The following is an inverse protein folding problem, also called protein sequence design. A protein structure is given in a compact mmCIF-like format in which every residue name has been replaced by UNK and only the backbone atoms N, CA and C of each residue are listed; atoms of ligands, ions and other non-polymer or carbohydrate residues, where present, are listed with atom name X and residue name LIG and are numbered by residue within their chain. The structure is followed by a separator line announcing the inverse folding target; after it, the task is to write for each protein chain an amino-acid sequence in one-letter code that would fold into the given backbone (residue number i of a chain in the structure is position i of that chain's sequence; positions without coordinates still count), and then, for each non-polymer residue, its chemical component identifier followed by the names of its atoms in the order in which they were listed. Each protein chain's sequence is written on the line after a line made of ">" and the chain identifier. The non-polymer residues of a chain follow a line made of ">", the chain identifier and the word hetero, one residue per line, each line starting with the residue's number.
data_IF_399757740173
#
_entry.id   IF_399757740173
#
_cell.length_a   1.000
_cell.length_b   1.000
_cell.length_c   1.000
_cell.angle_alpha   90.00
_cell.angle_beta   90.00
_cell.angle_gamma   90.00
#
_symmetry.space_group_name_H-M   'P 1'
#
loop_
_entity.id
_entity.type
_entity.pdbx_description
1 polymer ?
#
# COMPACT_ATOMS: atom_id res chain seq x y z
N UNK A 1 -10.22 -17.59 -2.97
CA UNK A 1 -9.46 -16.47 -3.07
C UNK A 1 -10.37 -15.63 -2.75
N UNK A 2 -9.87 -14.73 -1.36
CA UNK A 2 -10.78 -14.13 -0.14
C UNK A 2 -9.70 -12.87 0.41
N UNK A 3 -9.92 -11.52 0.24
CA UNK A 3 -9.48 -10.34 1.05
C UNK A 3 -9.21 -10.95 2.55
N UNK A 4 -8.33 -11.13 2.96
CA UNK A 4 -7.66 -11.27 4.75
C UNK A 4 -7.62 -9.90 5.36
N UNK A 5 -7.11 -9.35 5.18
CA UNK A 5 -6.44 -7.73 5.53
C UNK A 5 -6.64 -6.51 4.54
N UNK A 6 -7.13 -4.89 5.52
CA UNK A 6 -7.33 -4.39 4.24
C UNK A 6 -6.97 -2.78 4.62
N UNK A 7 -5.81 -1.89 4.51
CA UNK A 7 -5.87 -0.80 4.83
C UNK A 7 -5.56 0.33 4.18
N UNK A 8 -5.78 1.45 4.65
CA UNK A 8 -5.54 2.64 3.02
C UNK A 8 -5.54 3.93 4.25
N UNK A 9 -3.98 4.30 4.00
CA UNK A 9 -3.34 5.34 3.89
C UNK A 9 -3.68 6.58 3.53
N UNK A 10 -4.04 7.68 3.87
CA UNK A 10 -3.25 8.92 3.02
C UNK A 10 -2.34 9.65 3.57
N UNK A 11 -1.47 10.16 2.35
CA UNK A 11 -0.18 10.81 2.79
C UNK A 11 0.09 11.44 0.93
N UNK A 12 -0.35 12.78 1.19
CA UNK A 12 -0.27 13.22 0.03
C UNK A 12 0.26 15.22 0.60
N UNK A 13 0.56 15.85 -0.50
CA UNK A 13 0.43 17.19 -0.49
C UNK A 13 -0.51 17.43 -1.34
N UNK A 14 -0.84 18.87 -0.27
CA UNK A 14 -2.59 19.70 -0.79
C UNK A 14 -1.93 20.78 -0.94
N UNK A 15 -2.15 21.57 -2.20
CA UNK A 15 -1.84 23.14 -2.98
C UNK A 15 -3.07 23.49 -2.15
N UNK A 16 -2.94 24.67 -1.07
CA UNK A 16 -4.17 25.51 -0.39
C UNK A 16 -4.49 26.46 -1.62
N UNK A 17 -5.57 26.72 -1.83
CA UNK A 17 -5.76 27.49 -2.91
C UNK A 17 -5.38 28.91 -2.94
N UNK A 18 -5.42 29.49 -1.52
CA UNK A 18 -5.01 31.09 -1.49
C UNK A 18 -3.36 30.97 -0.59
N UNK A 19 -2.61 30.18 -0.46
CA UNK A 19 -1.43 30.17 -0.37
C UNK A 19 -0.94 29.25 -1.38
N UNK A 20 0.76 29.69 -2.10
CA UNK A 20 1.79 28.91 -2.53
C UNK A 20 2.38 28.00 -2.19
N UNK A 21 1.47 27.66 -0.34
CA UNK A 21 2.55 26.35 0.31
C UNK A 21 1.98 25.11 -0.23
N UNK A 22 2.40 24.29 -0.02
CA UNK A 22 2.42 22.76 0.06
C UNK A 22 2.31 21.99 1.04
N UNK A 23 0.63 21.87 2.02
CA UNK A 23 0.75 21.32 3.27
C UNK A 23 0.71 19.46 2.74
N UNK A 24 1.67 18.81 3.80
CA UNK A 24 1.49 17.44 3.63
C UNK A 24 0.61 16.54 4.41
N UNK A 25 -0.58 16.53 3.44
CA UNK A 25 -1.45 15.64 4.98
C UNK A 25 -0.96 14.12 4.83
N UNK A 26 -0.71 13.81 6.24
CA UNK A 26 -0.70 12.30 6.89
C UNK A 26 -2.20 11.59 7.55
N UNK A 27 -3.17 10.75 6.93
CA UNK A 27 -3.51 10.11 7.98
C UNK A 27 -3.06 8.65 7.77
N UNK A 28 -2.41 8.47 8.76
CA UNK A 28 -1.98 6.78 9.16
C UNK A 28 -2.41 6.31 9.36
N UNK A 29 -3.82 5.52 9.83
CA UNK A 29 -4.45 4.47 9.80
C UNK A 29 -3.98 3.77 11.06
N UNK A 30 -4.61 3.68 12.27
CA UNK A 30 -4.27 2.69 13.52
C UNK A 30 -5.27 1.60 13.41
N UNK A 31 -6.25 1.13 12.73
CA UNK A 31 -7.39 0.10 12.59
C UNK A 31 -7.42 -0.37 10.62
N UNK A 32 -7.91 -1.27 10.88
CA UNK A 32 -8.05 -1.92 9.33
C UNK A 32 -9.29 -1.13 8.64
N UNK A 33 -9.35 -1.13 7.58
CA UNK A 33 -10.46 -0.69 6.73
C UNK A 33 -11.59 -2.57 7.28
N UNK A 34 -12.72 -1.33 7.55
CA UNK A 34 -14.19 -2.66 7.67
C UNK A 34 -14.18 -3.16 6.53
N UNK A 35 -14.28 -4.45 6.30
CA UNK A 35 -14.59 -5.38 5.09
C UNK A 35 -15.79 -5.62 4.79
N UNK A 36 -16.93 -5.16 5.60
CA UNK A 36 -18.27 -5.24 5.35
C UNK A 36 -18.58 -4.04 4.71
N UNK A 37 -17.96 -3.18 4.55
CA UNK A 37 -18.31 -1.43 4.49
C UNK A 37 -17.58 -1.53 2.86
N UNK A 38 -16.80 -2.44 2.67
CA UNK A 38 -16.47 -2.39 1.30
C UNK A 38 -17.61 -3.26 0.47
N UNK A 39 -17.87 -2.49 -0.76
CA UNK A 39 -19.10 -3.09 -1.67
C UNK A 39 -18.64 -4.17 -1.98
N UNK A 40 -19.49 -5.23 -2.00
CA UNK A 40 -19.05 -7.15 -2.62
C UNK A 40 -18.35 -6.83 -3.82
N UNK A 41 -19.31 -5.94 -4.59
CA UNK A 41 -18.97 -6.00 -6.08
C UNK A 41 -17.16 -4.99 -6.74
N UNK A 42 -16.73 -4.12 -5.71
CA UNK A 42 -15.75 -3.68 -5.64
C UNK A 42 -14.69 -4.71 -4.77
N UNK A 43 -14.73 -5.55 -3.99
CA UNK A 43 -14.01 -6.52 -3.83
C UNK A 43 -13.81 -7.46 -4.71
N UNK A 44 -14.77 -7.86 -5.35
CA UNK A 44 -15.05 -8.98 -6.47
C UNK A 44 -13.75 -8.37 -7.61
N UNK A 45 -14.63 -7.11 -8.04
CA UNK A 45 -13.25 -6.48 -9.14
C UNK A 45 -11.75 -6.25 -8.92
N UNK A 46 -11.85 -6.09 -7.64
CA UNK A 46 -10.25 -5.85 -6.96
C UNK A 46 -9.67 -7.52 -7.53
N UNK A 47 -9.85 -8.50 -6.96
CA UNK A 47 -9.52 -9.96 -7.14
C UNK A 47 -9.82 -10.11 -8.12
N UNK A 48 -10.48 -10.14 -9.40
CA UNK A 48 -10.58 -10.05 -10.88
C UNK A 48 -9.51 -9.75 -11.32
N UNK A 49 -9.35 -7.87 -11.14
CA UNK A 49 -8.06 -7.47 -11.78
C UNK A 49 -7.02 -8.08 -10.97
N UNK A 50 -6.62 -8.45 -9.69
CA UNK A 50 -5.55 -8.78 -9.86
C UNK A 50 -5.10 -10.54 -10.22
N UNK A 51 -6.55 -11.08 -10.16
CA UNK A 51 -6.20 -12.46 -11.08
C UNK A 51 -5.70 -12.50 -12.69
N UNK A 52 -6.29 -11.60 -12.98
CA UNK A 52 -6.16 -11.36 -14.41
C UNK A 52 -5.17 -11.10 -14.85
N UNK A 53 -4.13 -9.71 -14.23
CA UNK A 53 -3.40 -9.20 -14.21
C UNK A 53 -1.97 -10.30 -13.89
N UNK A 54 -1.11 -10.82 -15.01
CA UNK A 54 0.23 -11.18 -14.75
C UNK A 54 0.66 -10.08 -13.68
N UNK A 55 0.44 -10.50 -12.54
CA UNK A 55 0.81 -9.46 -11.69
C UNK A 55 2.63 -9.34 -11.76
N UNK A 56 3.44 -8.55 -11.92
CA UNK A 56 4.62 -8.45 -11.77
C UNK A 56 4.71 -8.49 -10.52
N UNK A 57 5.27 -9.70 -9.89
CA UNK A 57 6.53 -10.14 -8.96
C UNK A 57 7.68 -9.15 -9.06
N UNK A 58 7.60 -8.03 -9.16
CA UNK A 58 8.44 -7.25 -8.73
C UNK A 58 9.38 -7.72 -7.73
N UNK A 59 10.57 -8.62 -8.08
CA UNK A 59 11.83 -8.42 -7.34
C UNK A 59 12.04 -6.93 -7.23
N UNK A 60 12.21 -6.53 -5.76
CA UNK A 60 12.48 -5.39 -5.64
C UNK A 60 14.41 -5.73 -5.80
N UNK A 61 14.81 -5.22 -6.95
CA UNK A 61 15.97 -5.96 -7.73
C UNK A 61 16.93 -5.17 -7.42
N UNK A 62 17.98 -6.95 -6.44
CA UNK A 62 18.97 -6.47 -6.08
C UNK A 62 20.03 -6.61 -7.27
N UNK A 63 20.08 -6.52 -8.21
CA UNK A 63 20.54 -7.06 -8.99
C UNK A 63 21.03 -8.07 -9.55
N UNK A 64 22.52 -8.84 -9.74
CA UNK A 64 22.68 -10.37 -9.49
C UNK A 64 23.24 -10.65 -8.25
N UNK A 65 22.93 -9.82 -7.06
CA UNK A 65 23.68 -10.55 -5.87
C UNK A 65 22.28 -10.66 -4.89
N UNK A 66 22.39 -12.24 -5.07
CA UNK A 66 21.21 -13.10 -4.40
C UNK A 66 21.59 -13.31 -2.82
N UNK A 67 22.55 -12.41 -2.26
CA UNK A 67 23.25 -12.71 -0.75
C UNK A 67 22.42 -11.36 -0.18
N UNK A 68 21.88 -10.24 -0.79
CA UNK A 68 21.29 -9.23 -0.49
C UNK A 68 19.96 -9.41 -0.34
N UNK A 69 18.95 -9.25 0.55
CA UNK A 69 17.59 -9.18 0.81
C UNK A 69 17.35 -7.80 0.25
N UNK A 70 16.31 -7.01 0.09
CA UNK A 70 16.00 -5.98 -0.56
C UNK A 70 14.95 -4.97 0.97
N UNK A 71 15.57 -3.71 0.83
CA UNK A 71 15.19 -3.28 2.00
C UNK A 71 13.65 -3.16 2.60
N UNK A 72 12.74 -3.75 1.24
CA UNK A 72 10.98 -3.89 1.40
C UNK A 72 11.02 -5.31 2.42
N UNK A 73 11.63 -6.54 1.89
CA UNK A 73 11.64 -7.84 2.21
C UNK A 73 11.93 -7.87 3.31
N UNK A 74 13.26 -7.38 3.83
CA UNK A 74 13.86 -7.02 5.49
C UNK A 74 12.83 -6.59 6.37
N UNK A 75 12.04 -5.53 6.04
CA UNK A 75 10.74 -4.83 6.81
C UNK A 75 9.81 -6.19 7.17
N UNK A 76 9.42 -6.84 6.15
CA UNK A 76 8.43 -7.55 6.16
C UNK A 76 8.52 -8.66 6.69
N UNK A 77 10.19 -9.32 7.39
CA UNK A 77 10.75 -10.56 8.04
C UNK A 77 10.49 -10.11 8.87
N UNK A 78 10.10 -8.94 9.83
CA UNK A 78 9.73 -8.45 10.81
C UNK A 78 8.01 -9.13 11.87
N UNK A 79 7.64 -8.77 10.17
CA UNK A 79 5.68 -8.86 10.48
C UNK A 79 5.33 -10.08 9.67
N UNK A 80 6.09 -10.85 9.79
CA UNK A 80 5.65 -12.47 9.06
C UNK A 80 6.75 -13.35 9.28
N UNK A 81 5.49 -14.32 9.90
CA UNK A 81 6.09 -16.10 10.34
C UNK A 81 5.50 -16.64 9.15
N UNK A 82 6.48 -17.39 8.30
CA UNK A 82 5.75 -17.76 7.20
C UNK A 82 4.75 -17.40 6.41
N UNK A 83 3.59 -17.75 5.85
CA UNK A 83 2.61 -17.28 4.97
C UNK A 83 1.87 -16.11 6.36
N UNK A 84 2.30 -15.71 7.69
CA UNK A 84 1.33 -15.72 8.83
C UNK A 84 1.74 -13.80 8.91
N UNK A 85 0.99 -13.21 8.46
CA UNK A 85 1.51 -11.55 9.16
C UNK A 85 0.95 -11.70 10.40
N UNK A 86 1.67 -11.18 11.72
CA UNK A 86 1.71 -11.12 12.63
C UNK A 86 0.93 -9.68 13.34
N UNK A 87 1.64 -8.99 13.07
CA UNK A 87 0.67 -7.46 12.56
C UNK A 87 0.54 -6.32 11.29
N UNK A 88 -0.58 -6.82 11.05
CA UNK A 88 -0.77 -5.99 9.46
C UNK A 88 -1.08 -4.74 9.67
N UNK A 89 -1.87 -4.16 11.00
CA UNK A 89 -1.65 -2.80 10.93
C UNK A 89 -0.50 -1.87 11.48
N UNK A 90 0.63 -2.30 12.11
CA UNK A 90 2.04 -1.93 12.22
C UNK A 90 2.54 -2.00 11.54
N UNK A 91 3.18 -3.30 10.91
CA UNK A 91 3.74 -3.41 9.58
C UNK A 91 3.32 -1.81 8.43
N UNK A 92 2.07 -1.98 7.88
CA UNK A 92 1.58 -1.21 7.21
C UNK A 92 1.88 0.29 7.59
N UNK A 93 1.52 0.68 8.94
CA UNK A 93 1.62 1.84 9.57
C UNK A 93 3.34 2.25 9.76
N UNK A 94 4.35 1.42 9.47
CA UNK A 94 5.50 1.43 9.73
C UNK A 94 6.20 1.96 8.11
N UNK A 95 5.56 1.23 7.14
CA UNK A 95 5.75 1.51 5.91
C UNK A 95 5.19 2.89 5.57
N UNK A 96 4.14 3.17 6.18
CA UNK A 96 3.26 4.49 5.65
C UNK A 96 3.93 6.04 6.66
N UNK A 97 4.78 5.33 7.68
CA UNK A 97 5.55 6.23 7.94
C UNK A 97 6.85 6.67 7.21
N UNK A 98 7.38 5.60 6.99
CA UNK A 98 8.62 6.01 5.91
C UNK A 98 8.21 6.19 4.70
N UNK A 99 7.05 5.74 4.13
CA UNK A 99 6.82 6.85 2.69
C UNK A 99 6.37 8.04 2.98
N UNK A 100 5.62 8.74 4.14
CA UNK A 100 5.93 9.80 4.55
C UNK A 100 7.02 11.06 4.75
N UNK A 101 8.00 9.93 5.29
CA UNK A 101 9.67 10.86 5.58
C UNK A 101 10.12 10.90 4.21
N UNK A 102 10.11 9.88 3.22
CA UNK A 102 10.33 9.78 1.95
C UNK A 102 9.88 11.09 1.04
N UNK A 103 8.43 11.74 1.43
CA UNK A 103 7.95 12.34 0.31
C UNK A 103 8.50 13.81 1.55
N UNK A 104 8.44 13.72 2.72
CA UNK A 104 9.40 15.06 3.19
C UNK A 104 10.50 15.78 2.50
N UNK A 105 11.24 14.60 2.21
CA UNK A 105 12.75 14.90 1.03
C UNK A 105 12.58 15.18 0.05
N UNK A 106 11.48 14.60 -0.48
CA UNK A 106 11.30 14.65 -1.66
C UNK A 106 10.13 15.30 -2.34
N UNK A 107 10.05 16.58 -2.22
CA UNK A 107 9.08 17.71 -2.27
C UNK A 107 8.52 18.24 -3.92
N UNK A 108 9.02 17.29 -4.97
CA UNK A 108 8.63 17.24 -6.55
C UNK A 108 7.68 15.99 -6.44
N UNK A 109 7.21 15.31 -5.18
CA UNK A 109 6.46 13.97 -5.32
C UNK A 109 5.14 14.63 -4.53
N UNK A 110 4.02 14.18 -4.87
CA UNK A 110 2.45 14.40 -4.44
C UNK A 110 2.15 13.89 -3.57
N UNK A 111 2.64 12.28 -3.64
CA UNK A 111 1.89 10.97 -2.71
C UNK A 111 0.24 11.30 -3.32
N UNK A 112 -0.27 9.97 -2.76
CA UNK A 112 -1.45 9.18 -3.06
C UNK A 112 -2.11 8.91 -1.52
N UNK A 113 -3.01 8.18 -2.08
CA UNK A 113 -3.53 6.72 -1.22
C UNK A 113 -2.52 5.42 -1.10
N UNK A 114 -2.02 5.60 0.06
CA UNK A 114 -1.20 3.85 -0.10
C UNK A 114 -2.12 2.61 0.65
N UNK A 115 -2.56 2.21 -0.40
CA UNK A 115 -2.83 0.69 -0.47
C UNK A 115 -2.38 -0.43 -0.13
N UNK A 116 -2.66 -1.05 0.84
CA UNK A 116 -2.24 -2.23 1.49
C UNK A 116 -3.34 -3.16 1.47
N UNK A 117 -3.29 -4.63 0.90
CA UNK A 117 -3.93 -5.55 0.91
C UNK A 117 -3.93 -7.20 0.70
N UNK A 118 -3.74 -7.58 1.95
CA UNK A 118 -3.29 -8.94 1.89
C UNK A 118 -4.95 -10.01 1.42
N UNK A 119 -4.40 -10.93 0.63
CA UNK A 119 -5.53 -11.90 0.00
C UNK A 119 -5.19 -13.27 0.18
N UNK A 120 -5.30 -14.33 0.13
CA UNK A 120 -5.21 -15.79 0.00
C UNK A 120 -5.41 -16.21 -1.18
N UNK A 121 -4.46 -16.33 -2.02
CA UNK A 121 -4.46 -16.85 -3.36
C UNK A 121 -4.72 -19.04 -3.02
N UNK A 122 -4.77 -19.54 -4.24
CA UNK A 122 -4.39 -20.65 -4.13
C UNK A 122 -3.94 -21.53 -3.72
N UNK A 123 -2.30 -21.74 -3.63
CA UNK A 123 -1.14 -21.72 -3.23
C UNK A 123 -0.69 -20.75 -2.45
N UNK A 124 -0.86 -19.51 -2.09
CA UNK A 124 0.14 -18.69 -1.28
C UNK A 124 -0.63 -17.51 -0.45
N UNK A 125 -0.28 -16.58 0.31
CA UNK A 125 -0.85 -15.74 0.70
C UNK A 125 0.09 -14.75 0.35
N UNK A 126 -0.43 -13.21 -0.29
CA UNK A 126 -0.11 -12.60 -1.33
C UNK A 126 -0.34 -11.12 -0.55
N UNK A 127 0.60 -10.47 -0.52
CA UNK A 127 0.36 -8.81 -0.24
C UNK A 127 0.56 -7.75 -0.89
N UNK A 128 -0.73 -7.19 -1.23
CA UNK A 128 -0.35 -6.14 -2.29
C UNK A 128 -0.32 -4.63 -1.84
N UNK A 129 0.57 -3.95 -2.95
CA UNK A 129 0.41 -2.60 -2.27
C UNK A 129 0.54 -1.38 -3.39
N UNK A 130 -0.29 -0.34 -3.23
CA UNK A 130 -0.30 0.16 -4.38
C UNK A 130 -0.49 1.68 -3.68
N UNK A 131 0.49 2.50 -4.91
CA UNK A 131 -0.06 4.05 -4.60
C UNK A 131 -1.08 4.70 -5.39
N UNK A 132 -1.68 5.13 -5.48
CA UNK A 132 -2.92 6.19 -6.04
C UNK A 132 -3.10 7.78 -5.99
N UNK A 133 -2.33 7.83 -6.90
CA UNK A 133 -2.71 9.36 -6.84
C UNK A 133 -4.24 9.66 -7.01
N UNK A 134 -4.56 10.81 -6.18
CA UNK A 134 -6.09 11.60 -6.47
C UNK A 134 -5.83 12.34 -7.79
N UNK A 135 -6.43 12.03 -8.94
CA UNK A 135 -6.89 12.73 -9.91
C UNK A 135 -7.44 13.55 -9.51
N UNK A 136 -7.72 15.08 -10.13
CA UNK A 136 -8.88 15.94 -9.79
C UNK A 136 -9.44 16.14 -10.92
N UNK A 137 -10.21 14.58 -11.11
CA UNK A 137 -10.79 14.09 -12.02
C UNK A 137 -12.34 13.48 -11.94
N UNK A 138 -13.23 14.36 -11.21
CA UNK A 138 -14.50 14.76 -11.47
C UNK A 138 -14.60 14.43 -12.61
N UNK A 139 -14.96 12.59 -12.72
CA UNK A 139 -16.10 12.05 -14.07
C UNK A 139 -16.43 11.14 -13.91
N UNK A 140 -17.11 10.68 -12.91
CA UNK A 140 -18.50 9.97 -13.69
C UNK A 140 -19.66 11.08 -12.56
#
# INVERSE_FOLDING_TARGET
>A
MSIQHIIVHEIRRVKEEKKSTETLIAKIKDTENDLRSLNGELAAKLLKLFSSSSLMVGQFSIGNDTEKKPAFEQGLDNFYSGENCLDFVEMTRELAEYFKTFLVENKSITGGFLVFFEFKGDEHTKLAVAVINKSNATDI
#
